data_IF_219285879627
#
_entry.id   IF_219285879627
#
_cell.length_a   1.000
_cell.length_b   1.000
_cell.length_c   1.000
_cell.angle_alpha   90.00
_cell.angle_beta   90.00
_cell.angle_gamma   90.00
#
_symmetry.space_group_name_H-M   'P 1'
#
loop_
_entity.id
_entity.type
_entity.pdbx_description
1 polymer ?
#
# COMPACT_ATOMS: atom_id res chain seq x y z
N UNK A 1 4.64 -3.96 11.14
CA UNK A 1 2.85 -3.37 10.48
C UNK A 1 2.36 -2.56 11.18
N UNK A 2 1.62 -1.61 10.34
CA UNK A 2 1.58 -0.46 10.72
C UNK A 2 -0.37 -0.35 11.23
N UNK A 3 -0.68 -0.10 12.23
CA UNK A 3 -1.85 -0.16 12.98
C UNK A 3 -2.26 1.00 13.71
N UNK A 4 -4.12 1.17 14.11
CA UNK A 4 -4.55 1.92 14.68
C UNK A 4 -4.49 1.13 15.78
N UNK A 5 -5.20 1.34 17.19
CA UNK A 5 -5.64 0.47 17.74
C UNK A 5 -7.09 1.27 18.21
N UNK A 6 -8.59 0.62 18.09
CA UNK A 6 -9.88 1.39 18.62
C UNK A 6 -10.28 0.85 19.74
N UNK A 7 -10.22 1.47 20.68
CA UNK A 7 -11.10 1.27 22.26
C UNK A 7 -12.52 0.83 22.02
N UNK A 8 -13.07 0.75 23.21
CA UNK A 8 -14.61 0.51 22.91
C UNK A 8 -15.56 1.85 22.50
N UNK A 9 -14.79 2.72 22.89
CA UNK A 9 -15.48 4.33 22.63
C UNK A 9 -15.39 4.79 21.69
N UNK A 10 -14.79 4.03 20.44
CA UNK A 10 -14.70 4.20 19.21
C UNK A 10 -13.22 5.13 18.80
N UNK A 11 -12.73 5.79 20.10
CA UNK A 11 -11.56 6.68 20.36
C UNK A 11 -10.00 5.49 19.70
N UNK A 12 -9.82 6.21 18.53
CA UNK A 12 -7.69 5.50 18.88
C UNK A 12 -7.04 5.96 19.81
N UNK A 13 -5.92 5.06 20.08
CA UNK A 13 -5.08 4.75 20.80
C UNK A 13 -4.08 5.98 19.76
N UNK A 14 -3.90 7.48 20.53
CA UNK A 14 -2.86 8.15 20.38
C UNK A 14 -1.60 8.57 21.42
N UNK A 15 -0.69 8.36 20.55
CA UNK A 15 0.56 8.94 21.23
C UNK A 15 0.66 10.41 21.10
N UNK A 16 1.13 11.37 22.24
CA UNK A 16 0.63 12.76 21.82
C UNK A 16 2.13 13.43 21.81
N UNK A 17 1.86 14.60 20.51
CA UNK A 17 3.48 14.98 20.12
C UNK A 17 4.04 15.83 21.12
N UNK A 18 3.65 15.80 22.29
CA UNK A 18 4.25 16.94 23.58
C UNK A 18 4.45 16.09 24.40
N UNK A 19 5.39 15.49 25.22
CA UNK A 19 5.37 14.58 25.98
C UNK A 19 5.30 13.23 25.93
N UNK A 20 5.09 12.36 27.22
CA UNK A 20 4.93 11.46 26.92
C UNK A 20 3.65 10.72 27.17
N UNK A 21 2.52 11.36 27.04
CA UNK A 21 1.27 11.03 27.36
C UNK A 21 0.80 10.36 26.20
N UNK A 22 -0.37 9.35 26.32
CA UNK A 22 -0.88 8.50 25.32
C UNK A 22 -2.35 9.02 25.69
N UNK A 23 -3.37 9.02 24.86
CA UNK A 23 -5.00 9.53 24.79
C UNK A 23 -5.61 8.49 24.18
N UNK A 24 -7.05 8.59 24.52
CA UNK A 24 -8.13 8.04 23.16
C UNK A 24 -9.17 9.02 22.73
N UNK A 25 -8.57 10.40 22.83
CA UNK A 25 -9.61 10.92 22.11
C UNK A 25 -9.53 11.48 20.84
N UNK A 26 -8.99 10.76 19.90
CA UNK A 26 -8.56 10.67 18.64
C UNK A 26 -9.65 9.94 17.76
N UNK A 27 -10.96 10.60 16.85
CA UNK A 27 -12.02 9.70 16.46
C UNK A 27 -11.29 9.78 14.50
N UNK A 28 -10.11 9.40 14.47
CA UNK A 28 -9.65 9.33 12.85
C UNK A 28 -8.44 8.76 13.20
N UNK A 29 -8.04 7.90 12.23
CA UNK A 29 -6.20 7.14 11.80
C UNK A 29 -5.65 8.39 10.72
N UNK A 30 -5.45 9.26 12.04
CA UNK A 30 -4.02 10.06 11.48
C UNK A 30 -2.66 9.43 11.56
N UNK A 31 -1.36 10.78 11.63
CA UNK A 31 -0.16 10.03 11.91
C UNK A 31 0.02 9.70 13.55
N UNK A 32 -0.46 10.25 14.54
CA UNK A 32 -0.50 10.37 15.93
C UNK A 32 -1.00 8.82 16.40
N UNK A 33 -2.23 8.87 15.62
CA UNK A 33 -2.73 7.03 16.01
C UNK A 33 -2.60 5.99 15.23
N UNK A 34 -1.19 6.41 14.40
CA UNK A 34 -0.48 4.93 13.63
C UNK A 34 0.60 4.45 14.93
N UNK A 35 0.67 3.34 14.77
CA UNK A 35 1.29 2.73 15.61
C UNK A 35 2.59 1.82 15.06
N UNK A 36 3.38 1.40 14.77
CA UNK A 36 4.32 0.14 14.09
C UNK A 36 4.21 -1.26 15.58
N UNK A 37 3.81 -2.17 14.98
CA UNK A 37 3.27 -3.57 15.70
C UNK A 37 4.90 -3.90 15.11
N UNK A 38 5.50 -4.28 16.21
CA UNK A 38 6.58 -5.02 16.41
C UNK A 38 6.75 -6.64 17.22
N UNK A 39 6.63 -7.79 16.08
CA UNK A 39 6.26 -8.98 16.80
C UNK A 39 7.67 -9.51 17.48
N UNK A 40 8.03 -9.14 18.55
CA UNK A 40 9.57 -9.83 18.89
C UNK A 40 9.37 -11.76 19.12
N UNK A 41 8.68 -12.06 19.67
CA UNK A 41 8.58 -13.58 19.84
C UNK A 41 6.97 -14.48 19.82
N UNK A 42 6.99 -15.23 19.01
CA UNK A 42 5.30 -15.99 19.33
C UNK A 42 5.71 -16.99 20.64
N UNK A 43 4.95 -16.54 21.52
CA UNK A 43 4.55 -17.65 22.89
C UNK A 43 3.49 -18.32 22.61
N UNK A 44 2.91 -19.29 21.94
CA UNK A 44 1.89 -20.04 21.67
C UNK A 44 1.29 -19.32 21.50
N UNK A 45 -0.23 -19.26 21.52
CA UNK A 45 -1.57 -18.55 21.36
C UNK A 45 -1.54 -16.83 21.69
N UNK A 46 -0.37 -16.25 22.15
CA UNK A 46 0.43 -15.25 22.70
C UNK A 46 1.68 -14.54 22.01
N UNK A 47 1.61 -13.28 21.05
CA UNK A 47 2.64 -13.33 21.10
C UNK A 47 3.33 -11.68 21.19
N UNK A 48 4.33 -11.98 21.77
CA UNK A 48 5.14 -10.83 22.46
C UNK A 48 5.57 -9.55 21.09
N UNK A 49 4.99 -8.32 21.53
CA UNK A 49 4.95 -7.33 20.95
C UNK A 49 5.13 -6.09 21.45
N UNK A 50 5.70 -5.51 20.86
CA UNK A 50 6.06 -3.61 21.35
C UNK A 50 5.18 -2.83 20.14
N UNK A 51 4.51 -1.80 20.66
CA UNK A 51 3.68 -0.68 19.96
C UNK A 51 4.85 0.17 19.92
N UNK A 52 4.94 1.02 18.69
CA UNK A 52 5.74 2.14 18.15
C UNK A 52 5.37 3.10 17.96
N UNK A 53 5.03 4.17 18.47
CA UNK A 53 4.65 5.61 17.98
C UNK A 53 5.31 6.04 17.12
N UNK A 54 4.45 7.06 16.03
CA UNK A 54 4.88 8.00 15.09
C UNK A 54 6.40 8.29 14.97
N UNK A 55 7.04 8.66 16.47
CA UNK A 55 8.00 9.53 16.22
C UNK A 55 9.22 8.46 16.73
N UNK A 56 8.84 7.20 16.58
CA UNK A 56 9.98 5.82 17.11
C UNK A 56 9.81 5.89 18.39
N UNK A 57 9.14 6.56 19.45
CA UNK A 57 8.74 6.30 20.69
C UNK A 57 7.99 4.73 20.96
N UNK A 58 8.30 3.92 22.07
CA UNK A 58 7.47 3.06 22.57
C UNK A 58 6.53 3.04 23.38
N UNK A 59 5.35 2.14 23.24
CA UNK A 59 4.36 2.65 24.38
C UNK A 59 5.07 1.86 25.89
N UNK A 60 4.89 1.99 26.65
CA UNK A 60 5.93 1.66 28.25
C UNK A 60 4.49 1.02 29.26
N UNK A 61 4.00 0.50 29.85
CA UNK A 61 3.58 0.45 31.27
C UNK A 61 4.36 0.14 32.60
N UNK A 62 4.07 1.14 33.32
CA UNK A 62 5.08 2.09 34.24
C UNK A 62 4.20 1.04 35.72
N UNK A 63 4.95 1.27 36.36
CA UNK A 63 4.75 0.24 37.68
C UNK A 63 3.53 0.56 38.74
N UNK A 64 3.13 1.73 38.59
CA UNK A 64 2.18 2.19 38.97
C UNK A 64 1.29 1.89 38.07
N UNK A 65 0.77 1.38 37.14
CA UNK A 65 -0.08 1.41 36.09
C UNK A 65 -0.31 2.73 34.84
N UNK A 66 0.36 3.45 35.09
CA UNK A 66 0.73 4.76 34.15
C UNK A 66 1.09 4.04 32.66
N UNK A 67 0.12 4.58 31.78
CA UNK A 67 0.63 4.55 30.20
C UNK A 67 1.74 5.47 29.60
N UNK A 68 2.97 5.05 29.07
CA UNK A 68 3.78 5.92 28.84
C UNK A 68 4.12 5.97 27.62
N UNK A 69 4.73 7.15 26.66
CA UNK A 69 5.23 6.59 25.18
C UNK A 69 6.73 7.49 25.25
N UNK A 70 8.04 6.15 25.62
CA UNK A 70 9.12 7.17 26.11
C UNK A 70 9.98 6.16 24.70
N UNK A 71 11.61 6.61 25.12
CA UNK A 71 12.48 6.62 24.26
C UNK A 71 13.37 5.19 25.07
N UNK A 72 13.03 5.57 26.31
CA UNK A 72 14.32 4.56 27.28
C UNK A 72 13.92 2.72 26.63
N UNK A 73 14.56 2.56 26.17
CA UNK A 73 13.95 0.99 26.18
C UNK A 73 14.30 -0.24 27.59
N UNK A 74 13.32 0.14 28.60
CA UNK A 74 13.30 -1.16 29.06
C UNK A 74 12.99 -2.33 28.47
N UNK A 75 13.65 -3.37 28.04
CA UNK A 75 13.01 -4.42 27.61
C UNK A 75 11.70 -5.06 27.96
N UNK A 76 11.80 -5.11 29.51
CA UNK A 76 10.66 -5.47 29.99
C UNK A 76 9.40 -4.93 30.19
N UNK A 77 9.36 -3.39 30.19
CA UNK A 77 7.93 -2.75 30.20
C UNK A 77 7.39 -2.13 28.86
N UNK A 78 8.15 -1.94 27.69
CA UNK A 78 7.75 -1.81 26.30
C UNK A 78 7.52 -3.10 25.85
N UNK A 79 7.47 -4.59 25.87
CA UNK A 79 6.89 -5.52 25.47
C UNK A 79 5.43 -5.53 26.24
N UNK A 80 4.52 -5.55 25.31
CA UNK A 80 3.40 -6.81 25.73
C UNK A 80 2.68 -7.92 25.23
N UNK A 81 2.42 -9.07 26.13
CA UNK A 81 1.63 -10.21 25.53
C UNK A 81 0.31 -9.73 25.13
N UNK A 82 0.14 -10.05 23.32
CA UNK A 82 -0.91 -9.68 22.42
C UNK A 82 -1.83 -10.85 22.29
N UNK A 83 -2.79 -11.30 23.02
CA UNK A 83 -3.80 -12.11 22.67
C UNK A 83 -4.87 -11.99 21.63
N UNK A 84 -5.00 -12.79 20.68
CA UNK A 84 -6.23 -12.15 19.76
C UNK A 84 -7.80 -12.98 19.77
N UNK A 85 -8.67 -12.60 20.29
CA UNK A 85 -10.05 -13.05 20.28
C UNK A 85 -10.98 -13.32 19.17
N UNK A 86 -11.43 -14.47 19.26
CA UNK A 86 -12.51 -14.85 18.43
C UNK A 86 -13.32 -13.79 17.61
N UNK A 87 -13.46 -12.57 18.61
CA UNK A 87 -14.21 -11.84 18.22
C UNK A 87 -13.41 -10.47 17.33
N UNK A 88 -11.98 -10.49 16.91
CA UNK A 88 -11.07 -9.88 16.28
C UNK A 88 -10.56 -8.71 17.40
N UNK A 89 -11.23 -8.57 18.43
CA UNK A 89 -10.58 -7.72 19.10
C UNK A 89 -9.23 -8.65 19.95
N UNK A 90 -8.19 -7.26 20.21
CA UNK A 90 -7.14 -7.99 21.07
C UNK A 90 -6.77 -7.21 22.43
N UNK A 91 -6.38 -8.12 23.15
CA UNK A 91 -6.19 -7.69 24.44
C UNK A 91 -4.19 -7.77 24.88
N UNK A 92 -4.18 -6.86 25.60
CA UNK A 92 -2.67 -6.61 25.54
C UNK A 92 -2.44 -6.87 27.33
N UNK A 93 -1.38 -7.23 27.91
CA UNK A 93 -1.00 -7.69 28.66
C UNK A 93 0.62 -7.28 29.28
N UNK A 94 0.78 -6.79 30.23
CA UNK A 94 2.31 -6.38 30.58
C UNK A 94 2.83 -8.09 31.19
N UNK A 95 3.86 -8.54 30.94
CA UNK A 95 4.23 -9.34 30.99
C UNK A 95 4.53 -9.81 32.97
N UNK A 96 5.36 -8.34 33.25
CA UNK A 96 6.34 -8.93 34.70
C UNK A 96 4.78 -8.41 35.76
N UNK A 97 3.98 -7.71 35.45
CA UNK A 97 2.57 -6.71 36.16
C UNK A 97 1.84 -7.99 36.32
N UNK A 98 1.41 -8.72 34.99
CA UNK A 98 0.70 -9.41 34.36
C UNK A 98 -0.85 -8.83 34.35
N UNK A 99 -0.34 -7.35 34.42
CA UNK A 99 -2.01 -6.40 34.27
C UNK A 99 -2.35 -6.06 32.72
N UNK A 100 -3.54 -5.83 32.72
CA UNK A 100 -4.09 -5.63 31.16
C UNK A 100 -4.00 -3.64 30.85
N UNK A 101 -3.77 -3.70 29.62
CA UNK A 101 -3.35 -2.05 29.22
C UNK A 101 -5.30 -2.01 28.55
N UNK A 102 -5.51 -1.43 29.12
CA UNK A 102 -7.37 -0.72 29.11
C UNK A 102 -7.50 0.82 28.87
N UNK A 103 -8.33 1.16 28.39
CA UNK A 103 -8.97 3.11 28.25
C UNK A 103 -10.62 2.63 28.88
N UNK A 104 -10.71 4.09 29.87
CA UNK A 104 -12.29 4.33 30.44
C UNK A 104 -12.62 5.27 29.35
N UNK A 105 -12.28 5.77 27.73
CA UNK A 105 -12.57 6.52 26.99
C UNK A 105 -11.79 7.42 27.01
N UNK A 106 -11.14 8.32 28.07
CA UNK A 106 -9.92 9.61 27.98
C UNK A 106 -8.77 8.71 28.01
N UNK A 107 -8.23 8.29 29.40
CA UNK A 107 -7.03 7.90 29.55
C UNK A 107 -6.81 6.43 29.13
N UNK A 108 -5.86 5.95 29.44
CA UNK A 108 -4.81 5.13 28.82
C UNK A 108 -4.40 4.24 30.25
N UNK A 109 -4.72 3.15 30.62
CA UNK A 109 -4.03 2.56 31.79
C UNK A 109 -3.65 0.95 31.89
N UNK A 110 -2.56 0.67 32.62
CA UNK A 110 -2.85 -0.92 32.86
C UNK A 110 -2.54 -1.21 34.46
N UNK A 111 -3.31 -1.07 34.92
CA UNK A 111 -3.88 -1.46 36.19
C UNK A 111 -4.81 -2.35 36.86
N UNK A 112 -5.56 -3.23 35.63
CA UNK A 112 -6.52 -4.11 36.12
C UNK A 112 -5.95 -5.61 35.84
N UNK A 113 -6.54 -7.04 36.66
CA UNK A 113 -6.33 -8.33 36.14
C UNK A 113 -7.52 -9.16 35.86
N UNK A 114 -8.57 -8.35 35.52
CA UNK A 114 -9.64 -8.84 34.62
C UNK A 114 -9.98 -8.10 33.57
N UNK A 115 -10.43 -9.18 32.41
CA UNK A 115 -10.77 -8.68 31.44
C UNK A 115 -12.64 -7.84 31.22
N UNK A 116 -12.92 -6.56 30.75
CA UNK A 116 -13.89 -6.31 30.39
C UNK A 116 -13.82 -5.44 28.97
N UNK A 117 -14.38 -4.84 28.63
CA UNK A 117 -14.76 -4.00 27.32
C UNK A 117 -13.67 -3.02 27.31
N UNK A 118 -13.26 -2.76 28.15
CA UNK A 118 -12.09 -1.52 28.27
C UNK A 118 -10.64 -1.69 28.29
N UNK A 119 -10.66 -3.40 27.99
CA UNK A 119 -9.38 -3.97 27.98
C UNK A 119 -9.16 -4.65 26.34
N UNK A 120 -10.17 -4.39 25.72
CA UNK A 120 -10.66 -4.38 24.62
C UNK A 120 -10.32 -4.07 23.49
N UNK A 121 -9.07 -4.26 22.61
CA UNK A 121 -8.55 -3.11 21.60
C UNK A 121 -9.22 -3.88 20.19
N UNK A 122 -9.53 -2.84 19.46
CA UNK A 122 -9.87 -3.63 17.86
C UNK A 122 -9.05 -2.62 16.65
N UNK A 123 -8.26 -3.85 16.47
CA UNK A 123 -7.00 -3.28 15.63
C UNK A 123 -7.82 -2.81 14.40
N UNK A 124 -7.16 -1.66 13.25
CA UNK A 124 -7.53 -1.45 12.17
C UNK A 124 -6.10 -1.10 11.56
N UNK A 125 -6.24 -1.30 9.94
CA UNK A 125 -4.95 -1.50 9.76
C UNK A 125 -4.56 -0.29 9.05
N UNK A 126 -4.03 0.29 9.41
CA UNK A 126 -3.20 1.52 8.72
C UNK A 126 -2.18 1.52 7.36
N UNK A 127 -2.55 0.79 6.72
CA UNK A 127 -2.10 0.85 5.08
C UNK A 127 -2.92 1.67 4.50
N UNK A 128 -2.21 1.99 3.22
CA UNK A 128 -2.49 2.54 1.79
C UNK A 128 -3.93 2.20 1.60
N UNK A 129 -5.13 2.79 1.08
CA UNK A 129 -6.48 1.69 0.88
C UNK A 129 -6.47 0.81 -0.18
N UNK A 130 -5.73 1.15 -0.93
CA UNK A 130 -5.32 0.72 -2.46
C UNK A 130 -3.97 -0.49 -2.10
N UNK A 131 -4.53 -1.82 -1.96
CA UNK A 131 -3.73 -2.64 -1.31
C UNK A 131 -3.87 -3.72 -2.62
N UNK A 132 -2.72 -5.21 -2.01
CA UNK A 132 -2.75 -5.99 -2.68
C UNK A 132 -2.85 -7.46 -2.00
N UNK A 133 -3.63 -8.29 -2.26
CA UNK A 133 -3.71 -9.44 -1.08
C UNK A 133 -2.88 -10.36 -1.45
N UNK A 134 -1.57 -10.99 -0.60
CA UNK A 134 -0.94 -12.03 -0.98
C UNK A 134 -1.09 -13.20 0.28
N UNK A 135 -1.30 -14.64 -0.28
CA UNK A 135 -1.68 -15.61 0.05
C UNK A 135 -0.37 -16.52 0.85
N UNK A 136 0.28 -16.37 1.51
CA UNK A 136 1.54 -17.25 1.80
C UNK A 136 1.13 -18.76 1.86
N UNK A 137 0.01 -19.16 2.09
CA UNK A 137 0.24 -20.64 2.01
C UNK A 137 0.38 -21.43 0.24
N UNK A 138 -0.19 -20.10 -0.45
CA UNK A 138 0.02 -20.65 -2.02
C UNK A 138 1.21 -20.22 -2.78
N UNK A 139 1.72 -18.77 -1.79
CA UNK A 139 2.50 -18.30 -2.41
C UNK A 139 2.23 -17.05 -3.59
N UNK A 140 1.01 -16.81 -3.72
CA UNK A 140 0.07 -16.23 -4.97
C UNK A 140 -0.83 -14.96 -4.47
N UNK A 141 -0.78 -13.84 -5.35
CA UNK A 141 -1.84 -12.97 -5.53
C UNK A 141 -3.00 -13.18 -5.68
N UNK A 142 -4.17 -12.21 -4.96
CA UNK A 142 -5.66 -12.51 -5.22
C UNK A 142 -5.39 -11.54 -6.77
N UNK A 143 -6.39 -11.72 -7.56
CA UNK A 143 -6.64 -11.01 -9.19
C UNK A 143 -7.76 -11.48 -9.66
N UNK A 144 -8.45 -10.38 -9.44
CA UNK A 144 -10.03 -10.12 -10.09
C UNK A 144 -10.41 -10.00 -11.37
N UNK A 145 -11.26 -11.48 -11.69
CA UNK A 145 -11.25 -11.44 -13.18
C UNK A 145 -12.59 -11.13 -13.50
N UNK A 146 -12.81 -9.73 -14.91
CA UNK A 146 -13.86 -9.33 -14.96
C UNK A 146 -14.81 -9.91 -15.94
N UNK A 147 -14.26 -11.15 -16.99
CA UNK A 147 -14.82 -11.94 -17.30
C UNK A 147 -15.84 -12.66 -17.16
N UNK A 148 -14.87 -13.67 -15.85
CA UNK A 148 -15.95 -14.12 -14.94
C UNK A 148 -16.17 -13.96 -13.59
N UNK A 149 -16.10 -12.96 -14.03
CA UNK A 149 -16.78 -11.54 -12.94
C UNK A 149 -16.77 -12.52 -11.45
N UNK A 150 -14.73 -12.71 -11.13
CA UNK A 150 -15.12 -13.90 -9.80
C UNK A 150 -13.23 -13.41 -9.62
N UNK A 151 -13.01 -13.76 -8.02
CA UNK A 151 -11.81 -13.34 -7.94
C UNK A 151 -11.10 -14.59 -7.55
N UNK A 152 -9.75 -14.52 -8.29
CA UNK A 152 -9.03 -15.65 -8.32
C UNK A 152 -7.32 -15.48 -7.38
N UNK A 153 -6.92 -16.65 -6.59
CA UNK A 153 -5.16 -16.45 -6.24
C UNK A 153 -4.86 -17.41 -7.25
N UNK A 154 -3.98 -16.63 -8.08
CA UNK A 154 -3.09 -17.56 -9.39
C UNK A 154 -2.18 -16.74 -9.73
N UNK A 155 -2.04 -15.54 -9.68
CA UNK A 155 -0.75 -14.52 -9.98
C UNK A 155 0.23 -14.59 -9.36
N UNK A 156 1.42 -14.98 -9.48
CA UNK A 156 2.59 -14.62 -8.78
C UNK A 156 3.28 -13.43 -8.65
N UNK A 157 2.96 -12.35 -9.23
CA UNK A 157 3.45 -10.96 -9.00
C UNK A 157 2.30 -10.30 -9.37
N UNK A 158 1.74 -8.99 -8.42
CA UNK A 158 0.83 -8.32 -8.91
C UNK A 158 0.87 -6.97 -10.22
N UNK A 159 1.12 -7.36 -11.19
CA UNK A 159 1.63 -6.47 -11.77
C UNK A 159 0.73 -6.02 -13.36
N UNK A 160 -0.55 -6.94 -12.83
CA UNK A 160 -1.89 -6.67 -13.62
C UNK A 160 -2.42 -5.25 -13.16
N UNK A 161 -3.42 -4.67 -13.75
CA UNK A 161 -4.49 -3.50 -13.35
C UNK A 161 -5.10 -4.60 -11.88
N UNK A 162 -5.76 -6.04 -12.81
CA UNK A 162 -7.02 -6.63 -11.97
C UNK A 162 -6.35 -7.36 -10.37
N UNK A 163 -5.17 -7.31 -10.14
CA UNK A 163 -4.44 -7.20 -8.96
C UNK A 163 -4.61 -6.43 -7.68
N UNK A 164 -4.81 -5.14 -7.75
CA UNK A 164 -5.17 -4.15 -7.47
C UNK A 164 -6.35 -4.34 -6.54
N UNK A 165 -6.60 -3.88 -5.01
CA UNK A 165 -8.22 -4.00 -4.19
C UNK A 165 -7.83 -2.67 -3.62
N UNK A 166 -9.32 -2.41 -3.38
CA UNK A 166 -9.52 -1.10 -2.58
C UNK A 166 -10.23 -1.18 -1.01
N UNK A 167 -9.97 -1.72 -0.14
CA UNK A 167 -10.30 -1.77 1.08
C UNK A 167 -11.55 -0.28 1.77
N UNK A 168 -12.60 -0.07 1.60
CA UNK A 168 -13.63 0.39 1.96
C UNK A 168 -14.43 -0.37 2.97
N UNK A 169 -14.26 1.16 4.70
CA UNK A 169 -14.19 0.73 5.68
C UNK A 169 -16.02 1.45 5.70
N UNK A 170 -16.92 0.84 5.58
CA UNK A 170 -18.49 1.55 6.29
C UNK A 170 -19.30 0.73 7.28
N UNK A 171 -19.90 1.36 8.27
CA UNK A 171 -20.28 1.29 9.11
C UNK A 171 -19.60 -0.30 10.10
N UNK A 172 -18.46 0.18 10.18
CA UNK A 172 -17.89 -1.20 10.95
C UNK A 172 -17.02 -2.38 9.91
N UNK A 173 -17.85 -2.50 8.95
CA UNK A 173 -17.67 -3.83 7.47
C UNK A 173 -16.76 -3.19 6.96
N UNK A 174 -15.62 -3.93 6.16
CA UNK A 174 -14.42 -4.17 5.26
C UNK A 174 -15.50 -4.25 3.72
N UNK A 175 -15.64 -3.62 2.95
CA UNK A 175 -15.82 -4.11 1.76
C UNK A 175 -14.76 -4.15 0.42
N UNK A 176 -14.36 -5.19 -0.29
CA UNK A 176 -13.35 -5.01 -1.03
C UNK A 176 -13.65 -4.77 -2.52
N UNK A 177 -13.60 -3.73 -3.00
CA UNK A 177 -13.41 -2.94 -4.19
C UNK A 177 -12.39 -3.33 -5.02
N UNK A 178 -12.61 -4.15 -6.43
CA UNK A 178 -11.79 -4.06 -7.15
C UNK A 178 -11.65 -3.03 -7.91
N UNK A 179 -10.41 -3.26 -9.08
CA UNK A 179 -10.00 -2.41 -10.27
C UNK A 179 -11.14 -1.81 -10.84
N UNK A 180 -12.25 -2.93 -11.10
CA UNK A 180 -13.31 -2.33 -11.71
C UNK A 180 -14.69 -1.95 -11.50
N UNK A 181 -14.03 -1.13 -9.92
CA UNK A 181 -15.23 -0.84 -9.17
C UNK A 181 -16.37 -1.41 -8.81
N UNK A 182 -16.54 -3.12 -8.90
CA UNK A 182 -17.03 -4.03 -8.23
C UNK A 182 -17.03 -4.48 -7.09
N UNK A 183 -17.90 -5.55 -6.04
CA UNK A 183 -17.13 -5.28 -4.59
C UNK A 183 -17.14 -6.93 -4.83
N UNK A 184 -16.34 -7.80 -3.83
CA UNK A 184 -16.54 -8.52 -3.65
C UNK A 184 -17.63 -9.65 -3.24
N UNK A 185 -18.68 -10.08 -3.09
CA UNK A 185 -19.65 -10.64 -2.54
C UNK A 185 -19.32 -11.96 -1.72
N UNK A 186 -20.76 -12.35 -1.14
CA UNK A 186 -20.82 -13.72 -0.13
C UNK A 186 -21.14 -14.46 -1.39
N UNK A 187 -21.64 -14.48 -2.56
CA UNK A 187 -22.02 -15.14 -3.69
C UNK A 187 -21.33 -15.60 -4.53
N UNK A 188 -19.59 -15.65 -4.30
CA UNK A 188 -18.81 -15.72 -5.27
C UNK A 188 -19.16 -14.93 -6.45
N UNK A 189 -19.26 -14.01 -6.52
CA UNK A 189 -19.13 -13.04 -7.63
C UNK A 189 -18.86 -11.63 -7.12
N UNK A 190 -18.61 -10.93 -8.35
CA UNK A 190 -18.91 -9.59 -8.06
C UNK A 190 -19.77 -8.93 -8.25
N UNK A 191 -20.14 -7.79 -7.36
CA UNK A 191 -21.39 -6.52 -6.93
C UNK A 191 -20.84 -5.90 -7.37
N UNK A 192 -22.19 -4.90 -8.20
CA UNK A 192 -22.20 -3.32 -8.48
C UNK A 192 -21.87 -2.35 -7.57
N UNK A 193 -22.43 -2.72 -6.48
CA UNK A 193 -23.21 -1.76 -5.23
C UNK A 193 -22.70 -2.50 -3.69
N UNK A 194 -22.06 -1.84 -2.78
CA UNK A 194 -21.72 -1.97 -1.51
C UNK A 194 -23.01 -2.36 -0.90
N UNK A 195 -23.26 -3.82 -0.20
CA UNK A 195 -24.78 -4.79 0.40
C UNK A 195 -24.13 -5.19 1.66
N UNK A 196 -24.89 -5.84 2.12
CA UNK A 196 -24.66 -6.59 3.01
C UNK A 196 -24.14 -8.00 2.84
N UNK A 197 -24.36 -8.18 1.65
CA UNK A 197 -23.71 -9.41 0.69
C UNK A 197 -21.69 -9.22 0.45
N UNK A 198 -21.71 -7.80 0.80
CA UNK A 198 -20.16 -7.25 0.38
C UNK A 198 -19.55 -7.38 1.61
N UNK A 199 -20.02 -6.88 2.69
CA UNK A 199 -20.03 -7.29 3.77
C UNK A 199 -19.16 -7.53 4.59
N UNK A 200 -17.38 -7.51 5.07
CA UNK A 200 -16.87 -8.57 5.43
C UNK A 200 -16.19 -8.04 7.11
N UNK A 201 -15.97 -8.38 7.97
CA UNK A 201 -15.14 -8.28 9.00
C UNK A 201 -14.04 -8.68 8.27
N UNK A 202 -13.34 -7.74 8.62
CA UNK A 202 -11.54 -7.61 8.82
C UNK A 202 -11.07 -8.04 10.30
N UNK A 203 -10.29 -9.16 10.48
CA UNK A 203 -9.62 -9.44 11.64
C UNK A 203 -8.07 -9.46 11.44
N UNK A 204 -7.02 -9.19 12.32
CA UNK A 204 -5.89 -9.27 12.06
C UNK A 204 -5.47 -9.94 13.33
N UNK A 205 -4.05 -10.37 12.67
CA UNK A 205 -3.03 -10.73 13.25
C UNK A 205 -2.12 -10.48 13.55
N UNK A 206 -1.10 -10.30 14.50
CA UNK A 206 0.01 -10.25 14.83
C UNK A 206 1.44 -10.72 13.90
N UNK A 207 1.99 -9.91 12.76
CA UNK A 207 2.73 -10.18 11.65
C UNK A 207 2.26 -9.56 10.18
N UNK A 208 0.88 -9.31 10.54
CA UNK A 208 0.57 -8.36 9.04
C UNK A 208 -0.11 -9.22 8.23
N UNK A 209 -1.00 -10.53 9.10
CA UNK A 209 -1.67 -11.52 8.86
C UNK A 209 -2.94 -10.79 8.59
N UNK A 210 -4.06 -10.93 8.00
CA UNK A 210 -5.68 -10.40 7.66
C UNK A 210 -6.20 -11.51 7.19
N UNK A 211 -7.76 -12.09 7.71
CA UNK A 211 -8.21 -12.72 7.07
C UNK A 211 -10.07 -11.79 7.62
N UNK A 212 -10.81 -11.99 6.50
CA UNK A 212 -11.61 -11.81 5.99
C UNK A 212 -12.97 -12.67 6.08
N UNK A 213 -14.19 -12.69 7.24
CA UNK A 213 -15.10 -13.56 7.43
C UNK A 213 -16.53 -12.73 7.16
N UNK A 214 -17.52 -13.52 7.25
CA UNK A 214 -18.91 -12.71 7.23
C UNK A 214 -19.21 -12.85 8.14
N UNK A 215 -20.71 -12.30 8.19
CA UNK A 215 -21.20 -12.33 9.68
C UNK A 215 -21.83 -13.58 10.21
N UNK A 216 -21.71 -14.59 9.78
CA UNK A 216 -21.99 -15.63 9.92
C UNK A 216 -20.94 -16.67 10.48
N UNK A 217 -19.28 -15.76 10.25
CA UNK A 217 -18.38 -16.77 10.78
C UNK A 217 -17.82 -17.15 9.89
N UNK A 218 -18.01 -17.35 8.56
CA UNK A 218 -17.57 -18.13 7.56
C UNK A 218 -16.35 -16.80 6.42
N UNK A 219 -14.90 -17.76 5.89
CA UNK A 219 -14.29 -16.97 6.51
C UNK A 219 -14.08 -17.35 4.86
N UNK A 220 -13.26 -16.15 3.93
CA UNK A 220 -12.71 -15.89 2.41
C UNK A 220 -11.57 -16.58 2.70
N UNK A 221 -11.31 -17.51 2.02
CA UNK A 221 -9.91 -17.97 1.31
C UNK A 221 -10.07 -19.16 0.06
N UNK A 222 -9.00 -18.98 -0.49
CA UNK A 222 -8.66 -19.92 -2.08
C UNK A 222 -9.56 -21.18 -2.05
N UNK A 223 -10.07 -21.79 -2.77
CA UNK A 223 -10.65 -23.37 -2.75
C UNK A 223 -10.26 -23.58 -4.43
N UNK A 224 -9.97 -24.86 -4.53
CA UNK A 224 -9.41 -25.79 -5.45
C UNK A 224 -8.48 -25.54 -5.89
N UNK A 225 -8.25 -26.25 -7.28
CA UNK A 225 -7.31 -26.25 -7.29
C UNK A 225 -6.79 -25.07 -8.89
N UNK A 226 -7.59 -24.29 -8.58
CA UNK A 226 -7.42 -22.46 -9.50
C UNK A 226 -7.12 -21.65 -8.40
N UNK A 227 -7.19 -22.08 -7.02
CA UNK A 227 -7.78 -21.10 -5.58
C UNK A 227 -8.48 -20.23 -6.19
N UNK A 228 -10.07 -20.53 -6.21
CA UNK A 228 -11.32 -19.31 -6.60
C UNK A 228 -11.64 -18.87 -5.13
N UNK A 229 -11.34 -17.45 -5.12
CA UNK A 229 -11.39 -16.99 -3.62
C UNK A 229 -13.45 -17.18 -3.34
N UNK A 230 -13.31 -18.25 -2.00
CA UNK A 230 -14.65 -18.25 -1.30
C UNK A 230 -15.02 -18.56 -0.17
N UNK A 231 -16.28 -18.06 0.12
CA UNK A 231 -16.76 -18.14 1.37
C UNK A 231 -16.54 -20.27 2.08
N UNK A 232 -15.89 -20.09 3.33
CA UNK A 232 -16.23 -21.42 3.69
C UNK A 232 -15.89 -21.44 5.46
N UNK A 233 -16.52 -22.54 5.65
CA UNK A 233 -16.33 -22.85 7.35
C UNK A 233 -15.54 -23.26 8.17
N UNK A 234 -14.12 -23.99 7.64
CA UNK A 234 -13.05 -24.36 8.06
C UNK A 234 -12.02 -24.91 7.09
N UNK A 235 -11.58 -23.46 7.33
CA UNK A 235 -9.67 -23.45 6.47
C UNK A 235 -9.30 -24.00 7.22
N UNK A 236 -8.19 -24.74 6.21
CA UNK A 236 -6.73 -25.70 6.89
C UNK A 236 -5.57 -25.59 7.05
N UNK A 237 -5.05 -25.43 8.59
CA UNK A 237 -3.76 -24.70 8.60
C UNK A 237 -3.78 -23.46 8.43
N UNK A 238 -3.26 -22.66 7.15
CA UNK A 238 -3.14 -21.40 7.37
C UNK A 238 -3.49 -20.57 6.10
N UNK A 239 -4.77 -21.01 5.26
CA UNK A 239 -5.20 -20.84 4.31
C UNK A 239 -6.31 -19.43 4.23
N UNK A 240 -6.87 -19.48 5.43
CA UNK A 240 -7.47 -18.33 6.08
C UNK A 240 -6.89 -16.99 5.83
N UNK A 241 -5.23 -16.82 5.27
CA UNK A 241 -4.79 -15.75 5.82
C UNK A 241 -4.10 -15.00 4.40
N UNK A 242 -4.29 -13.94 4.55
CA UNK A 242 -3.81 -13.01 3.58
C UNK A 242 -2.75 -11.72 4.16
N UNK A 243 -1.62 -11.75 3.46
CA UNK A 243 -1.19 -10.48 3.93
C UNK A 243 -1.12 -8.89 3.08
N UNK A 244 -1.94 -8.18 3.67
CA UNK A 244 -2.20 -7.49 3.03
C UNK A 244 -1.42 -5.99 2.95
N UNK A 245 -0.50 -5.93 1.51
CA UNK A 245 0.41 -5.20 1.34
C UNK A 245 -0.05 -3.62 0.56
N UNK A 246 0.24 -2.89 0.39
CA UNK A 246 0.28 -1.67 -0.41
C UNK A 246 0.56 -1.72 -1.66
N UNK A 247 -0.56 -1.76 -2.48
CA UNK A 247 -0.03 -2.26 -4.00
C UNK A 247 1.00 -1.64 -4.47
N UNK A 248 2.16 -2.97 -4.88
CA UNK A 248 3.20 -2.06 -5.57
C UNK A 248 3.12 -1.43 -6.77
N UNK A 249 4.18 0.21 -7.18
CA UNK A 249 3.91 0.79 -8.25
C UNK A 249 4.61 -0.20 -9.45
N UNK A 250 3.69 -0.29 -9.98
CA UNK A 250 4.13 -1.11 -11.63
C UNK A 250 4.17 0.12 -12.84
N UNK A 251 5.48 -0.36 -13.02
CA UNK A 251 5.50 1.24 -14.89
C UNK A 251 5.54 0.42 -15.75
N UNK A 252 5.38 0.42 -16.84
CA UNK A 252 6.02 0.09 -18.19
C UNK A 252 6.92 1.54 -18.85
N UNK A 253 8.10 1.23 -19.45
CA UNK A 253 9.05 2.14 -19.96
C UNK A 253 8.70 2.25 -21.27
N UNK A 254 8.41 3.37 -21.84
CA UNK A 254 8.25 3.47 -23.84
C UNK A 254 9.58 4.63 -23.95
N UNK A 255 10.24 4.18 -24.94
CA UNK A 255 10.78 5.21 -25.71
C UNK A 255 10.54 6.25 -26.48
N UNK A 256 10.47 7.51 -26.31
CA UNK A 256 9.78 8.43 -26.70
C UNK A 256 10.03 8.59 -28.34
N UNK A 257 10.98 8.78 -28.63
CA UNK A 257 11.34 8.63 -30.21
C UNK A 257 10.84 7.39 -30.72
N UNK A 258 11.56 5.93 -30.30
CA UNK A 258 10.93 5.14 -31.39
C UNK A 258 9.62 4.25 -30.53
N UNK A 259 8.97 4.41 -29.88
CA UNK A 259 7.87 4.55 -29.75
C UNK A 259 7.64 2.81 -29.12
N UNK A 260 8.64 2.04 -28.36
CA UNK A 260 9.01 0.96 -28.67
C UNK A 260 9.27 0.85 -26.67
N UNK A 261 8.66 -0.45 -26.31
CA UNK A 261 8.53 -0.65 -24.88
C UNK A 261 9.98 -1.23 -24.64
N UNK A 262 9.85 -1.22 -23.44
CA UNK A 262 11.19 -1.68 -22.69
C UNK A 262 10.86 -3.37 -21.94
N UNK A 263 11.53 -4.18 -22.67
CA UNK A 263 10.99 -5.97 -22.44
C UNK A 263 12.54 -6.55 -21.56
N UNK A 264 12.47 -7.25 -20.65
CA UNK A 264 13.44 -8.13 -20.37
C UNK A 264 13.38 -9.52 -21.42
N UNK A 265 14.22 -9.68 -22.18
CA UNK A 265 14.25 -11.03 -23.06
C UNK A 265 14.96 -12.36 -21.85
N UNK A 266 14.67 -13.54 -22.25
CA UNK A 266 15.18 -14.48 -21.33
C UNK A 266 16.44 -14.77 -21.20
N UNK A 267 17.63 -13.86 -21.58
CA UNK A 267 18.69 -14.05 -21.18
C UNK A 267 19.02 -12.78 -20.55
N UNK A 268 18.20 -12.55 -19.42
CA UNK A 268 18.09 -11.06 -18.93
C UNK A 268 18.71 -9.84 -19.51
N UNK A 269 18.40 -9.68 -20.63
CA UNK A 269 18.91 -8.76 -21.69
C UNK A 269 17.48 -7.93 -21.42
N UNK A 270 17.83 -6.28 -21.18
CA UNK A 270 16.94 -5.55 -21.87
C UNK A 270 16.89 -4.59 -23.09
N UNK A 271 15.54 -5.22 -23.89
CA UNK A 271 15.61 -4.68 -25.10
C UNK A 271 14.05 -4.10 -25.00
N UNK A 272 14.25 -2.84 -26.11
CA UNK A 272 13.28 -1.62 -26.49
C UNK A 272 13.17 -1.98 -27.91
N UNK A 273 12.37 -3.02 -27.94
CA UNK A 273 12.06 -3.67 -29.50
C UNK A 273 10.53 -3.77 -29.63
N UNK A 274 9.32 -3.73 -28.55
CA UNK A 274 8.07 -4.07 -29.18
C UNK A 274 7.36 -2.78 -28.92
N UNK A 275 6.49 -3.17 -30.35
CA UNK A 275 5.43 -1.61 -30.37
C UNK A 275 4.15 -2.14 -28.48
N UNK A 276 4.27 -2.85 -28.90
CA UNK A 276 2.88 -3.82 -27.32
C UNK A 276 3.72 -3.63 -26.26
N UNK A 277 3.12 -3.34 -24.89
CA UNK A 277 3.60 -3.99 -23.55
C UNK A 277 3.59 -5.53 -23.88
N UNK A 278 4.96 -6.34 -23.14
CA UNK A 278 4.50 -7.66 -23.35
C UNK A 278 4.65 -7.98 -21.95
N UNK A 279 4.16 -9.41 -21.66
CA UNK A 279 4.17 -9.34 -19.74
C UNK A 279 5.38 -9.27 -19.62
N UNK A 280 6.54 -9.34 -19.94
CA UNK A 280 7.98 -9.36 -19.28
C UNK A 280 9.18 -7.64 -19.46
N UNK A 281 7.24 -6.71 -19.95
CA UNK A 281 7.73 -5.12 -19.82
C UNK A 281 7.15 -4.25 -18.59
N UNK A 282 6.56 -4.65 -17.60
CA UNK A 282 6.80 -3.91 -16.51
C UNK A 282 7.32 -3.89 -15.49
N UNK A 283 7.90 -3.20 -14.99
CA UNK A 283 8.85 -2.96 -13.66
C UNK A 283 8.26 -2.69 -12.66
N UNK A 284 8.71 -3.43 -11.14
CA UNK A 284 8.37 -2.60 -10.16
C UNK A 284 9.37 -1.49 -10.19
N UNK A 285 9.00 -0.01 -9.61
CA UNK A 285 9.76 0.78 -9.32
C UNK A 285 9.61 1.10 -8.22
N UNK A 286 11.22 1.24 -7.53
CA UNK A 286 10.96 1.37 -6.10
C UNK A 286 11.93 2.64 -5.84
N UNK A 287 11.14 3.51 -5.07
CA UNK A 287 12.36 5.01 -4.55
C UNK A 287 13.28 4.51 -3.34
N UNK A 288 14.17 4.67 -3.50
CA UNK A 288 15.08 5.30 -2.26
C UNK A 288 14.95 6.57 -1.51
N UNK A 289 15.70 6.51 -0.55
CA UNK A 289 15.97 7.59 0.21
C UNK A 289 15.63 8.65 0.08
N UNK A 290 16.54 8.97 -0.67
CA UNK A 290 16.24 10.13 -1.96
C UNK A 290 15.15 9.75 -2.92
N UNK A 291 14.20 10.81 -2.91
CA UNK A 291 13.62 10.87 -4.07
C UNK A 291 13.66 10.87 -5.26
N UNK A 292 14.59 11.38 -5.68
CA UNK A 292 15.93 10.67 -7.44
C UNK A 292 16.18 9.23 -7.40
N UNK A 293 16.55 8.89 -6.85
CA UNK A 293 17.44 7.88 -6.49
C UNK A 293 16.40 6.57 -6.94
N UNK A 294 15.79 5.54 -7.95
CA UNK A 294 15.27 4.75 -8.07
C UNK A 294 16.04 3.43 -8.58
N UNK A 295 14.88 2.17 -8.39
CA UNK A 295 15.35 0.94 -8.60
C UNK A 295 14.14 0.61 -9.54
N UNK A 296 14.60 -0.52 -10.43
CA UNK A 296 13.65 -0.96 -11.40
C UNK A 296 14.02 -2.57 -11.58
N UNK A 297 12.68 -3.07 -10.69
CA UNK A 297 12.65 -4.62 -10.56
C UNK A 297 11.44 -5.18 -11.56
N UNK A 298 12.30 -6.14 -12.44
CA UNK A 298 11.73 -6.76 -13.38
C UNK A 298 10.28 -8.31 -12.18
N UNK A 299 9.61 -8.88 -13.36
CA UNK A 299 8.89 -9.92 -12.75
C UNK A 299 9.59 -11.31 -12.21
N UNK A 300 10.73 -11.51 -12.49
CA UNK A 300 11.38 -12.22 -12.07
C UNK A 300 11.86 -11.80 -10.71
N UNK A 301 11.71 -10.87 -10.31
CA UNK A 301 12.69 -10.40 -9.03
C UNK A 301 14.02 -9.89 -8.97
N UNK A 302 14.70 -9.54 -10.48
CA UNK A 302 15.85 -9.23 -10.23
C UNK A 302 15.74 -7.81 -10.76
N UNK A 303 16.86 -7.18 -10.44
CA UNK A 303 16.99 -5.51 -10.25
C UNK A 303 17.44 -5.13 -11.80
N UNK A 304 17.27 -4.19 -12.80
CA UNK A 304 17.96 -3.79 -13.38
C UNK A 304 19.02 -3.24 -13.14
N UNK A 305 20.60 -3.77 -13.91
CA UNK A 305 21.48 -3.23 -13.48
C UNK A 305 22.53 -3.04 -14.48
N UNK A 306 23.21 -2.05 -14.38
CA UNK A 306 24.36 -1.23 -15.31
C UNK A 306 25.94 -2.60 -15.21
N UNK A 307 25.70 -3.13 -16.38
CA UNK A 307 26.82 -3.96 -16.44
C UNK A 307 28.20 -3.44 -16.78
N UNK A 308 29.23 -3.72 -15.77
CA UNK A 308 30.48 -3.26 -16.24
C UNK A 308 31.48 -4.64 -17.09
N UNK A 309 32.33 -4.43 -17.90
CA UNK A 309 32.26 -3.10 -18.92
C UNK A 309 31.51 -2.84 -19.60
N UNK A 310 30.90 -3.53 -19.94
CA UNK A 310 30.08 -3.02 -21.43
C UNK A 310 28.98 -2.30 -21.10
N UNK A 311 29.16 -1.58 -20.11
CA UNK A 311 27.41 -0.32 -20.45
C UNK A 311 26.48 -0.98 -20.63
N UNK A 312 26.26 -1.56 -20.84
CA UNK A 312 25.10 -2.58 -20.79
C UNK A 312 23.96 -2.56 -19.74
N UNK A 313 22.74 -2.47 -19.90
CA UNK A 313 21.72 -3.09 -18.90
C UNK A 313 21.20 -3.98 -19.05
N UNK A 314 21.01 -4.68 -17.90
CA UNK A 314 20.66 -6.62 -17.93
C UNK A 314 20.11 -6.62 -16.74
N UNK A 315 18.75 -7.57 -16.53
CA UNK A 315 17.99 -7.50 -14.97
C UNK A 315 18.63 -8.62 -14.46
N UNK A 316 19.97 -8.53 -13.94
CA UNK A 316 20.79 -9.56 -13.08
C UNK A 316 21.07 -9.18 -11.72
N UNK A 317 20.92 -7.87 -11.50
CA UNK A 317 20.82 -7.25 -10.65
C UNK A 317 20.60 -7.24 -9.15
N UNK A 318 20.87 -6.88 -8.07
CA UNK A 318 20.81 -6.84 -6.89
C UNK A 318 20.17 -5.43 -6.04
N UNK A 319 19.17 -5.13 -5.16
CA UNK A 319 19.09 -4.00 -4.33
C UNK A 319 20.00 -3.41 -3.71
N UNK A 320 20.93 -4.69 -3.82
CA UNK A 320 22.26 -3.73 -2.38
C UNK A 320 23.73 -3.25 -3.14
N UNK A 321 23.72 -3.63 -4.85
CA UNK A 321 24.05 -2.72 -5.32
C UNK A 321 24.01 -1.37 -6.11
N UNK A 322 25.05 -0.62 -6.26
CA UNK A 322 25.26 0.58 -6.23
C UNK A 322 24.64 0.88 -7.90
N UNK A 323 24.86 -0.37 -8.76
CA UNK A 323 24.69 -0.41 -10.00
C UNK A 323 23.60 -0.62 -10.61
N UNK A 324 22.91 -1.15 -9.95
CA UNK A 324 21.27 -1.12 -9.98
C UNK A 324 19.77 0.07 -9.43
N UNK A 325 21.29 1.12 -9.34
CA UNK A 325 20.60 2.48 -8.89
C UNK A 325 20.63 3.28 -9.62
N UNK A 326 19.28 4.25 -10.23
CA UNK A 326 19.31 5.14 -11.24
C UNK A 326 18.91 6.69 -10.95
N UNK A 327 19.51 7.72 -11.09
CA UNK A 327 18.58 8.62 -10.81
C UNK A 327 17.94 9.35 -12.24
N UNK A 328 16.44 9.37 -10.96
CA UNK A 328 15.35 9.33 -12.18
C UNK A 328 15.46 11.15 -12.54
N UNK A 329 15.53 11.45 -13.90
CA UNK A 329 14.75 13.27 -14.04
C UNK A 329 13.54 13.23 -14.58
N UNK A 330 12.64 13.94 -14.53
CA UNK A 330 11.38 14.33 -15.19
C UNK A 330 11.31 15.40 -16.00
N UNK A 331 10.96 14.99 -17.33
CA UNK A 331 11.12 16.42 -17.77
C UNK A 331 9.99 16.26 -19.04
N UNK A 332 8.44 16.90 -18.46
CA UNK A 332 7.63 17.17 -19.96
C UNK A 332 6.52 16.08 -19.96
N UNK A 333 6.38 15.06 -18.88
CA UNK A 333 5.82 13.85 -19.24
C UNK A 333 7.33 12.79 -19.76
N UNK A 334 7.98 12.92 -20.01
CA UNK A 334 9.53 12.08 -20.23
C UNK A 334 10.11 12.10 -18.44
N UNK A 335 10.61 10.99 -19.06
CA UNK A 335 12.14 10.73 -17.80
C UNK A 335 13.38 10.53 -18.47
N UNK A 336 14.63 10.81 -17.98
CA UNK A 336 15.94 10.32 -18.01
C UNK A 336 16.12 9.22 -17.10
N UNK A 337 17.17 8.48 -17.42
CA UNK A 337 17.27 7.87 -16.30
C UNK A 337 18.99 7.79 -16.31
N UNK A 338 19.52 8.47 -14.77
CA UNK A 338 21.13 8.04 -14.83
C UNK A 338 21.80 7.21 -14.09
N UNK A 339 22.59 6.29 -14.83
CA UNK A 339 23.54 5.08 -13.90
C UNK A 339 24.85 5.80 -13.34
N UNK A 340 24.90 4.83 -12.48
CA UNK A 340 25.88 4.74 -11.26
C UNK A 340 27.34 5.30 -12.13
N UNK A 341 27.53 5.22 -13.22
CA UNK A 341 28.92 5.71 -14.38
C UNK A 341 28.81 7.24 -14.62
N UNK A 342 27.39 7.66 -14.23
CA UNK A 342 26.99 9.44 -14.38
C UNK A 342 26.63 9.34 -15.79
N UNK A 343 26.40 8.33 -16.73
CA UNK A 343 25.61 8.31 -18.25
C UNK A 343 24.08 7.88 -18.05
N UNK A 344 23.82 8.46 -18.95
CA UNK A 344 21.67 8.38 -19.29
C UNK A 344 22.50 7.06 -20.29
N UNK A 345 20.78 6.32 -19.99
CA UNK A 345 20.20 4.97 -20.42
C UNK A 345 19.74 5.48 -21.78
N UNK A 346 20.06 4.70 -22.82
CA UNK A 346 19.43 5.17 -24.07
C UNK A 346 19.44 4.06 -24.78
N UNK A 347 18.41 3.97 -26.04
CA UNK A 347 18.12 2.95 -26.79
C UNK A 347 19.36 3.06 -28.16
N UNK A 348 19.98 1.70 -28.17
CA UNK A 348 20.36 1.79 -29.31
C UNK A 348 19.59 1.24 -30.80
N UNK A 349 20.04 1.53 -32.34
CA UNK A 349 19.53 1.15 -33.18
C UNK A 349 18.60 -0.18 -33.47
N UNK A 350 20.06 -1.30 -32.75
CA UNK A 350 19.88 -2.34 -32.70
C UNK A 350 18.60 -2.48 -31.76
N UNK A 351 18.06 -1.61 -30.77
CA UNK A 351 16.86 -2.07 -30.02
C UNK A 351 17.55 -2.15 -27.99
N UNK A 352 18.67 -2.67 -27.84
CA UNK A 352 19.16 -2.65 -26.86
C UNK A 352 19.38 -1.42 -26.09
N UNK A 353 19.14 -1.87 -24.39
CA UNK A 353 19.30 -0.86 -23.54
C UNK A 353 20.78 -0.41 -23.20
N UNK A 354 21.31 1.09 -22.99
CA UNK A 354 22.87 0.80 -22.70
C UNK A 354 22.84 2.64 -21.64
N UNK A 355 23.99 2.51 -21.13
CA UNK A 355 24.19 3.50 -20.46
C UNK A 355 25.77 4.41 -20.55
N UNK A 356 25.42 4.96 -21.96
CA UNK A 356 26.98 5.38 -22.44
C UNK A 356 26.74 6.95 -22.51
N UNK A 357 25.39 7.80 -22.70
CA UNK A 357 25.52 9.04 -23.18
C UNK A 357 25.58 9.90 -21.84
N UNK A 358 26.87 11.23 -22.55
CA UNK A 358 27.07 11.56 -21.03
C UNK A 358 26.26 12.95 -21.04
N UNK A 359 25.20 13.29 -21.86
CA UNK A 359 23.72 14.59 -21.88
C UNK A 359 22.81 13.59 -22.09
N UNK A 360 21.73 14.19 -22.23
CA UNK A 360 20.51 13.72 -21.96
C UNK A 360 20.10 13.87 -23.50
N UNK A 361 19.69 13.04 -24.30
CA UNK A 361 19.53 13.56 -25.87
C UNK A 361 17.82 12.44 -26.14
N UNK A 362 17.53 12.84 -27.24
CA UNK A 362 15.88 11.97 -28.18
C UNK A 362 16.06 10.81 -27.73
N UNK A 363 17.29 10.17 -27.78
CA UNK A 363 17.47 8.66 -27.51
C UNK A 363 17.54 7.73 -25.92
N UNK A 364 17.81 8.73 -25.17
CA UNK A 364 17.93 8.49 -23.97
C UNK A 364 15.83 9.15 -22.94
N UNK A 365 15.53 9.57 -23.99
CA UNK A 365 13.90 10.17 -23.27
C UNK A 365 13.38 8.98 -23.21
N UNK A 366 12.59 8.45 -22.13
CA UNK A 366 11.51 7.34 -21.69
C UNK A 366 10.02 8.21 -21.11
N UNK A 367 9.70 7.96 -21.78
CA UNK A 367 7.60 8.01 -21.25
C UNK A 367 7.71 6.80 -20.23
N UNK A 368 7.02 6.97 -19.27
CA UNK A 368 6.71 6.55 -18.03
C UNK A 368 5.12 6.10 -18.42
N UNK A 369 4.78 4.77 -18.03
CA UNK A 369 3.25 4.14 -18.10
C UNK A 369 2.89 3.12 -16.70
N UNK A 370 2.03 3.90 -16.18
CA UNK A 370 1.33 3.28 -14.58
C UNK A 370 1.02 2.16 -15.27
N UNK A 371 1.16 0.93 -15.30
CA UNK A 371 0.59 -0.81 -15.44
C UNK A 371 -0.43 -1.12 -14.75
N UNK A 372 -0.38 -1.18 -13.36
CA UNK A 372 -1.49 -2.02 -12.37
C UNK A 372 -2.24 -0.54 -11.50
N UNK A 373 -2.34 1.02 -12.40
CA UNK A 373 -3.38 1.78 -11.65
C UNK A 373 -3.91 2.61 -12.58
N UNK A 374 -5.07 1.69 -12.95
CA UNK A 374 -6.20 2.18 -13.62
C UNK A 374 -6.38 3.78 -12.72
N UNK A 375 -6.83 3.93 -11.82
CA UNK A 375 -7.07 4.85 -10.84
C UNK A 375 -6.36 4.79 -10.08
N UNK A 376 -6.35 6.47 -9.15
CA UNK A 376 -5.36 6.67 -8.24
C UNK A 376 -6.44 6.78 -6.84
N UNK A 377 -5.52 6.47 -5.57
CA UNK A 377 -6.11 6.91 -4.13
C UNK A 377 -5.01 7.63 -3.34
N UNK A 378 -5.37 8.86 -3.35
CA UNK A 378 -4.31 9.39 -3.06
C UNK A 378 -4.19 10.01 -1.81
N UNK A 379 -3.71 9.69 -0.17
CA UNK A 379 -3.35 10.51 0.81
C UNK A 379 -2.78 11.28 1.14
N UNK A 380 -3.18 12.29 1.83
CA UNK A 380 -2.13 13.28 2.48
C UNK A 380 -1.74 13.22 3.59
N UNK A 381 -0.90 13.90 4.64
CA UNK A 381 -0.92 14.08 5.92
C UNK A 381 -2.18 13.95 6.96
N UNK A 382 -3.10 14.79 6.45
CA UNK A 382 -4.48 14.72 6.99
C UNK A 382 -5.50 14.09 6.42
N UNK A 383 -5.36 13.21 5.83
CA UNK A 383 -6.52 12.11 5.34
C UNK A 383 -6.22 11.80 3.80
N UNK A 384 -7.45 11.00 3.31
CA UNK A 384 -7.68 10.66 1.70
C UNK A 384 -8.02 11.67 1.04
N UNK A 385 -7.93 12.25 0.05
CA UNK A 385 -8.82 13.33 -0.96
C UNK A 385 -9.80 12.65 -1.18
N UNK A 386 -10.70 12.75 -1.39
CA UNK A 386 -12.42 12.67 -1.50
C UNK A 386 -13.01 14.03 -1.91
N UNK A 387 -14.55 13.66 -2.54
CA UNK A 387 -15.14 15.02 -2.96
C UNK A 387 -16.57 14.94 -1.96
N UNK A 388 -17.16 16.07 -1.47
CA UNK A 388 -18.23 16.11 -0.80
C UNK A 388 -19.13 15.93 -1.91
N UNK A 389 -20.21 15.35 -1.63
CA UNK A 389 -21.62 15.41 -2.22
C UNK A 389 -22.03 16.50 -2.47
N UNK A 390 -22.05 16.87 -3.74
CA UNK A 390 -22.74 18.23 -3.89
C UNK A 390 -21.63 19.69 -4.18
N UNK A 391 -20.31 19.39 -4.14
CA UNK A 391 -19.35 20.59 -4.51
C UNK A 391 -18.00 19.68 -5.15
N UNK A 392 -17.64 20.94 -6.62
CA UNK A 392 -16.97 20.39 -7.17
C UNK A 392 -15.35 20.46 -6.17
N UNK A 393 -15.42 20.77 -4.81
CA UNK A 393 -14.16 20.83 -4.22
C UNK A 393 -13.42 19.75 -3.62
N UNK A 394 -12.20 19.16 -4.05
CA UNK A 394 -11.60 18.21 -3.56
C UNK A 394 -11.12 18.78 -2.16
N UNK A 395 -11.60 17.68 -0.78
CA UNK A 395 -11.04 17.56 0.10
C UNK A 395 -9.49 16.46 0.66
N UNK A 396 -9.00 16.99 1.48
CA UNK A 396 -7.96 16.53 1.54
C UNK A 396 -7.70 16.26 3.11
N UNK A 397 -8.38 15.67 4.01
CA UNK A 397 -8.97 15.11 5.15
C UNK A 397 -10.08 14.29 5.27
N UNK A 398 -10.29 13.60 4.03
CA UNK A 398 -11.15 12.81 4.00
C UNK A 398 -10.99 11.12 4.20
N UNK A 399 -12.30 10.48 5.68
CA UNK A 399 -11.92 9.41 6.11
C UNK A 399 -11.79 7.83 5.05
N UNK A 400 -12.63 7.94 3.84
CA UNK A 400 -12.62 7.42 2.57
C UNK A 400 -12.33 8.33 1.49
N UNK A 401 -11.49 7.28 0.76
CA UNK A 401 -10.69 8.08 -0.10
C UNK A 401 -11.51 7.82 -1.71
N UNK A 402 -11.34 8.74 -2.19
CA UNK A 402 -12.54 8.85 -4.09
C UNK A 402 -10.91 8.10 -4.89
N UNK A 403 -11.55 7.19 -5.59
CA UNK A 403 -10.93 6.64 -6.48
C UNK A 403 -10.75 7.82 -8.01
N UNK A 404 -9.70 8.36 -8.04
CA UNK A 404 -9.75 8.94 -8.91
C UNK A 404 -8.90 8.68 -10.54
N UNK A 405 -9.60 8.35 -11.40
CA UNK A 405 -9.40 7.35 -12.60
C UNK A 405 -8.13 8.39 -13.72
N UNK A 406 -7.63 7.22 -13.80
CA UNK A 406 -6.40 8.07 -14.86
C UNK A 406 -6.91 8.43 -16.30
N UNK A 407 -6.92 9.12 -16.84
CA UNK A 407 -7.27 9.12 -18.60
C UNK A 407 -6.11 9.68 -18.96
N UNK A 408 -4.99 8.54 -19.88
CA UNK A 408 -4.01 8.88 -20.27
C UNK A 408 -4.32 10.19 -21.79
N UNK A 409 -3.60 11.42 -21.41
CA UNK A 409 -3.83 12.17 -22.65
C UNK A 409 -2.91 12.04 -23.97
N UNK A 410 -1.33 12.71 -23.09
CA UNK A 410 0.13 12.40 -23.71
C UNK A 410 1.17 11.63 -23.32
N UNK A 411 1.82 11.14 -24.04
CA UNK A 411 2.76 10.11 -23.18
C UNK A 411 3.69 10.64 -21.94
N UNK A 412 2.84 9.79 -20.84
CA UNK A 412 3.44 10.53 -19.30
C UNK A 412 3.08 11.76 -18.75
N UNK A 413 1.90 12.20 -19.30
CA UNK A 413 0.72 12.89 -18.40
C UNK A 413 -0.68 12.18 -18.67
N UNK A 414 -1.21 12.44 -17.33
CA UNK A 414 -2.57 12.04 -17.38
C UNK A 414 -3.77 13.28 -16.71
N UNK A 415 -4.94 13.17 -17.39
CA UNK A 415 -6.33 13.87 -16.71
C UNK A 415 -6.71 13.08 -15.71
N UNK A 416 -6.60 13.47 -14.52
CA UNK A 416 -7.71 12.78 -13.15
C UNK A 416 -8.91 13.15 -13.44
N UNK A 417 -10.02 12.11 -13.48
CA UNK A 417 -11.69 12.39 -13.50
C UNK A 417 -12.05 11.24 -12.09
N UNK A 418 -12.63 12.45 -11.54
CA UNK A 418 -13.45 12.13 -10.55
C UNK A 418 -14.93 11.11 -11.11
N UNK A 419 -15.55 10.27 -10.77
CA UNK A 419 -16.59 9.56 -11.03
C UNK A 419 -17.32 10.16 -10.42
N UNK A 420 -18.36 11.26 -10.70
CA UNK A 420 -19.67 11.88 -10.33
C UNK A 420 -20.50 10.49 -9.89
N UNK A 421 -20.96 10.89 -8.17
CA UNK A 421 -21.96 9.90 -7.85
C UNK A 421 -23.30 9.89 -8.66
N UNK A 422 -23.82 7.92 -9.04
CA UNK A 422 -24.36 7.87 -9.98
C UNK A 422 -25.44 8.64 -10.40
N UNK A 423 -25.68 9.21 -11.95
CA UNK A 423 -26.71 9.93 -12.48
C UNK A 423 -25.97 10.50 -13.44
N UNK A 424 -26.40 9.79 -15.10
CA UNK A 424 -26.02 10.53 -16.19
C UNK A 424 -24.97 11.08 -16.73
N UNK A 425 -24.59 10.26 -17.87
CA UNK A 425 -23.79 10.68 -18.82
C UNK A 425 -22.69 11.94 -18.64
N UNK A 426 -21.52 12.13 -18.24
CA UNK A 426 -21.00 13.37 -18.37
C UNK A 426 -20.95 13.64 -20.11
N UNK A 427 -21.21 15.45 -20.07
CA UNK A 427 -20.80 15.55 -21.25
C UNK A 427 -19.38 15.88 -21.78
N UNK A 428 -18.98 15.85 -23.49
CA UNK A 428 -17.25 15.62 -23.51
C UNK A 428 -16.83 16.63 -23.35
N UNK A 429 -15.26 16.31 -22.51
CA UNK A 429 -13.98 16.95 -21.85
C UNK A 429 -13.84 18.30 -22.32
N UNK A 430 -14.01 19.11 -21.95
CA UNK A 430 -13.82 20.35 -21.97
C UNK A 430 -12.15 20.79 -22.26
N UNK A 431 -11.51 20.63 -23.35
CA UNK A 431 -9.71 20.71 -23.31
C UNK A 431 -9.55 22.17 -22.11
N UNK A 432 -10.08 22.58 -21.38
CA UNK A 432 -9.60 23.65 -20.44
C UNK A 432 -9.50 23.17 -19.18
N UNK A 433 -9.34 22.22 -18.95
CA UNK A 433 -8.97 21.89 -17.55
C UNK A 433 -8.06 21.06 -17.26
N UNK A 434 -7.07 21.11 -17.48
CA UNK A 434 -5.74 20.42 -17.43
C UNK A 434 -5.00 21.20 -16.80
N UNK A 435 -5.09 20.02 -15.42
CA UNK A 435 -3.90 20.46 -13.89
C UNK A 435 -2.65 19.45 -14.66
N UNK A 436 -1.77 20.36 -14.70
CA UNK A 436 -0.50 19.98 -15.04
C UNK A 436 0.10 19.82 -13.69
N UNK A 437 0.17 18.51 -12.72
CA UNK A 437 0.92 18.38 -11.70
C UNK A 437 2.15 17.87 -11.97
N UNK A 438 3.61 17.96 -12.30
CA UNK A 438 4.65 17.11 -12.05
C UNK A 438 4.38 16.34 -10.83
N UNK A 439 4.73 14.85 -11.33
CA UNK A 439 4.57 13.92 -10.56
C UNK A 439 5.16 13.70 -9.13
N UNK A 440 4.16 13.84 -8.35
CA UNK A 440 4.82 14.16 -6.74
C UNK A 440 5.10 12.70 -6.08
N UNK A 441 6.44 12.13 -6.81
CA UNK A 441 6.94 10.99 -6.10
C UNK A 441 8.02 12.05 -4.92
N UNK A 442 7.82 12.78 -4.00
CA UNK A 442 9.04 13.31 -2.57
C UNK A 442 9.94 14.01 -3.44
N UNK A 443 9.36 15.21 -4.63
CA UNK A 443 10.00 16.09 -5.35
C UNK A 443 9.63 17.46 -4.52
N UNK A 444 10.46 18.28 -3.63
CA UNK A 444 10.88 19.63 -3.43
C UNK A 444 10.01 20.36 -4.44
N UNK A 445 9.03 21.05 -4.34
CA UNK A 445 8.51 22.20 -4.80
C UNK A 445 9.85 23.29 -5.03
N UNK A 446 10.14 23.33 -5.98
CA UNK A 446 10.60 24.49 -6.53
C UNK A 446 9.47 26.03 -6.50
N UNK A 447 9.90 26.70 -5.92
CA UNK A 447 9.20 28.07 -5.75
C UNK A 447 8.53 28.30 -4.63
N UNK A 448 9.38 28.86 -3.67
CA UNK A 448 8.63 28.94 -2.29
C UNK A 448 8.83 28.07 -1.02
N UNK A 449 9.73 28.60 -0.17
CA UNK A 449 9.86 27.35 0.74
C UNK A 449 8.67 26.89 1.85
N UNK A 450 8.17 25.44 0.97
CA UNK A 450 7.14 24.91 1.74
C UNK A 450 7.93 24.69 3.47
N UNK A 451 6.38 24.73 4.31
CA UNK A 451 6.92 24.17 5.42
C UNK A 451 7.62 22.51 5.41
N UNK A 452 8.28 22.08 6.19
CA UNK A 452 8.50 20.57 5.74
C UNK A 452 7.45 19.54 6.72
N UNK A 453 6.76 18.95 5.26
CA UNK A 453 5.96 17.65 5.36
C UNK A 453 4.58 17.72 4.45
N UNK A 454 4.62 18.28 3.38
CA UNK A 454 3.19 18.35 2.53
C UNK A 454 3.55 17.15 1.61
N UNK A 455 3.62 16.13 1.98
CA UNK A 455 3.97 14.72 0.80
C UNK A 455 2.43 14.20 0.74
N UNK A 456 2.13 14.02 -0.79
CA UNK A 456 0.74 13.28 -1.25
C UNK A 456 1.25 11.97 -1.52
N UNK A 457 1.19 11.02 -0.85
CA UNK A 457 1.48 9.28 -1.82
C UNK A 457 -0.14 9.15 -2.09
N UNK A 458 0.24 8.22 -3.49
CA UNK A 458 -0.71 7.49 -4.30
C UNK A 458 -0.25 6.55 -4.62
#
# INVERSE_FOLDING_TARGET
MQIGLVNWTGGFLTAESYGDGVSVLGSSLGRKQIWALEVAAKEGKRTRVALVGHQGQRLQAEADGTVRCGWLPSDSRSHFLLEVHPSGAWTLQQPDSQKYVGSDGEDVFCVSWGLSSHHMWMPQLAVHAHVALFHPSSQLYARADPELNRVWVDTPVPCLEECGFVLRFRSGACHLETSGHKFVSRAERLARMPSAETAFQLTLRPGGLAFLADREGRVLYPQGSRGLLCLGHQPQGNEEWFVVERCPLWVTLRTMRAKRYLSILRDSEVYAGSKKATPTSPFLLEFGPDAQMVQLKGIHHRYLAQQRPCQRVAANGSCEEAESRFRIWWHFGSVFLQAANGCYLGRLPVGRVVARAMHPGPKEEFGVRLANRPFLVLRGQYGYVGSSAGQEVLQCNALEPDCVELLPCQPGVYHFQSKAGGGDAPPPPDPARAFLLPWMGRVPLQGGNPPPGSLLEG
#
